data_IF_302637912137
#
_entry.id   IF_302637912137
#
_cell.length_a   1.000
_cell.length_b   1.000
_cell.length_c   1.000
_cell.angle_alpha   90.00
_cell.angle_beta   90.00
_cell.angle_gamma   90.00
#
_symmetry.space_group_name_H-M   'P 1'
#
loop_
_entity.id
_entity.type
_entity.pdbx_description
1 polymer ?
#
# COMPACT_ATOMS: atom_id res chain seq x y z
N UNK A 1 -6.72 -24.38 -8.34
CA UNK A 1 -6.45 -23.62 -8.77
C UNK A 1 -5.71 -22.16 -7.82
N UNK A 2 -4.60 -22.01 -8.68
CA UNK A 2 -2.92 -21.52 -7.59
C UNK A 2 -4.24 -19.77 -6.99
N UNK A 3 -3.83 -19.69 -5.86
CA UNK A 3 -4.76 -18.53 -5.17
C UNK A 3 -4.20 -17.14 -5.46
N UNK A 4 -5.61 -16.69 -6.21
CA UNK A 4 -5.13 -15.17 -6.76
C UNK A 4 -4.22 -14.25 -5.51
N UNK A 5 -3.04 -13.47 -5.82
CA UNK A 5 -2.11 -12.68 -5.17
C UNK A 5 -2.84 -11.32 -5.45
N UNK A 6 -2.82 -10.96 -6.43
CA UNK A 6 -4.18 -9.65 -6.77
C UNK A 6 -4.22 -9.33 -8.35
N UNK A 7 -4.94 -8.78 -8.48
CA UNK A 7 -5.07 -8.45 -10.06
C UNK A 7 -4.20 -7.58 -11.06
N UNK A 8 -3.47 -6.77 -9.85
CA UNK A 8 -2.75 -6.46 -10.85
C UNK A 8 -1.27 -7.18 -11.04
N UNK A 9 -1.05 -8.44 -10.25
CA UNK A 9 0.03 -9.36 -10.23
C UNK A 9 -0.11 -10.32 -11.03
N UNK A 10 -1.31 -11.31 -10.85
CA UNK A 10 -1.51 -12.35 -11.62
C UNK A 10 -1.42 -13.24 -12.72
N UNK A 11 -1.15 -11.67 -13.55
CA UNK A 11 -0.97 -12.17 -14.79
C UNK A 11 0.48 -11.24 -15.71
N UNK A 12 1.19 -10.86 -14.58
CA UNK A 12 2.42 -10.24 -14.49
C UNK A 12 2.32 -9.07 -14.31
N UNK A 13 2.99 -7.82 -14.10
CA UNK A 13 3.26 -6.57 -13.77
C UNK A 13 3.26 -5.68 -15.34
N UNK A 14 2.94 -4.21 -15.48
CA UNK A 14 2.72 -3.64 -16.28
C UNK A 14 3.84 -2.91 -15.63
N UNK A 15 4.41 -2.30 -16.22
CA UNK A 15 6.01 -1.87 -15.91
C UNK A 15 5.00 0.24 -15.90
N UNK A 16 4.90 0.97 -14.77
CA UNK A 16 4.70 2.10 -14.81
C UNK A 16 5.75 3.23 -15.76
N UNK A 17 4.99 4.23 -15.99
CA UNK A 17 5.85 5.76 -16.39
C UNK A 17 6.63 6.09 -15.50
N UNK A 18 7.78 6.82 -15.26
CA UNK A 18 8.33 7.16 -14.58
C UNK A 18 8.07 8.90 -14.28
N UNK A 19 7.63 9.31 -15.72
CA UNK A 19 6.98 10.45 -15.64
C UNK A 19 5.43 10.83 -16.01
N UNK A 20 4.79 9.62 -15.37
CA UNK A 20 3.20 10.17 -14.63
C UNK A 20 3.03 10.74 -13.86
N UNK A 21 2.13 11.76 -14.16
CA UNK A 21 1.63 12.94 -13.23
C UNK A 21 0.67 12.92 -12.24
N UNK A 22 0.82 11.60 -12.34
CA UNK A 22 -0.47 11.36 -10.99
C UNK A 22 -1.87 11.20 -11.86
N UNK A 23 -3.09 11.44 -10.73
CA UNK A 23 -4.44 10.85 -10.90
C UNK A 23 -5.07 10.55 -9.99
N UNK A 24 -6.36 10.20 -10.58
CA UNK A 24 -7.45 10.34 -9.40
C UNK A 24 -7.89 8.58 -8.88
N UNK A 25 -7.87 8.31 -7.77
CA UNK A 25 -8.19 7.04 -7.03
C UNK A 25 -10.06 7.57 -6.75
N UNK A 26 -10.87 6.60 -6.83
CA UNK A 26 -12.26 6.54 -6.23
C UNK A 26 -12.63 5.23 -5.79
N UNK A 27 -13.08 5.79 -4.56
CA UNK A 27 -13.88 4.23 -4.09
C UNK A 27 -14.97 3.61 -5.12
N UNK A 28 -15.36 2.27 -4.62
CA UNK A 28 -16.58 1.74 -5.71
C UNK A 28 -17.83 1.65 -5.77
N UNK A 29 -18.02 3.08 -5.16
CA UNK A 29 -19.09 3.27 -4.75
C UNK A 29 -19.70 3.72 -6.45
N UNK A 30 -21.34 3.17 -6.55
CA UNK A 30 -21.64 3.54 -8.24
C UNK A 30 -22.34 4.54 -8.55
N UNK A 31 -22.23 5.13 -7.25
CA UNK A 31 -22.70 6.59 -7.43
C UNK A 31 -22.41 7.37 -5.96
N UNK A 32 -21.41 8.84 -6.92
CA UNK A 32 -21.27 10.04 -5.65
C UNK A 32 -19.78 8.68 -5.25
N UNK A 33 -18.88 8.81 -5.59
CA UNK A 33 -17.56 8.29 -5.11
C UNK A 33 -16.98 8.97 -4.83
N UNK A 34 -15.95 8.45 -3.63
CA UNK A 34 -15.01 9.12 -2.94
C UNK A 34 -14.14 9.39 -3.62
N UNK A 35 -13.48 10.70 -4.61
CA UNK A 35 -12.84 10.57 -5.08
C UNK A 35 -11.13 11.54 -4.75
N UNK A 36 -10.57 11.14 -4.81
CA UNK A 36 -9.13 11.64 -4.46
C UNK A 36 -7.90 12.17 -5.12
N UNK A 37 -7.53 12.88 -5.46
CA UNK A 37 -6.34 13.53 -6.90
C UNK A 37 -5.35 13.45 -5.72
N UNK A 38 -4.09 12.38 -6.94
CA UNK A 38 -2.67 12.37 -6.70
C UNK A 38 -2.03 13.19 -7.78
N UNK A 39 -0.84 14.09 -7.05
CA UNK A 39 -0.46 15.05 -8.31
C UNK A 39 0.41 14.78 -8.67
N UNK A 40 1.06 13.52 -8.66
CA UNK A 40 2.00 12.67 -8.94
C UNK A 40 2.54 11.20 -9.20
N UNK A 41 3.70 10.15 -9.20
CA UNK A 41 3.31 8.93 -8.75
C UNK A 41 3.48 8.42 -7.66
N UNK A 42 2.83 7.36 -7.30
CA UNK A 42 3.43 6.61 -5.83
C UNK A 42 4.84 6.29 -6.17
N UNK A 43 5.75 6.34 -4.77
CA UNK A 43 6.74 5.73 -5.02
C UNK A 43 6.53 4.30 -3.81
N UNK A 44 7.58 3.37 -3.50
CA UNK A 44 7.66 2.38 -2.69
C UNK A 44 6.36 1.29 -3.11
N UNK A 45 5.87 1.49 -4.26
CA UNK A 45 4.44 0.40 -4.25
C UNK A 45 4.80 -1.21 -4.26
N UNK A 46 3.63 -1.73 -3.33
CA UNK A 46 3.83 -2.97 -3.31
C UNK A 46 3.02 -4.19 -2.78
N UNK A 47 3.23 -5.19 -3.16
CA UNK A 47 2.26 -6.30 -2.23
C UNK A 47 2.05 -6.20 -0.70
N UNK A 48 0.99 -6.24 -0.29
CA UNK A 48 1.13 -6.10 1.18
C UNK A 48 0.29 -7.01 1.70
N UNK A 49 1.17 -8.04 2.39
CA UNK A 49 0.02 -9.04 2.70
C UNK A 49 -0.56 -8.98 4.54
N UNK A 50 -0.17 -7.82 4.72
CA UNK A 50 -0.98 -7.57 6.43
C UNK A 50 -2.74 -7.44 6.40
N UNK A 51 -2.76 -7.49 7.62
CA UNK A 51 -4.14 -7.81 7.97
C UNK A 51 -4.67 -6.56 7.93
N UNK A 52 -4.39 -5.51 8.02
CA UNK A 52 -4.81 -4.10 7.72
C UNK A 52 -4.82 -2.99 7.10
N UNK A 53 -4.41 -3.78 5.61
CA UNK A 53 -4.55 -3.14 4.58
C UNK A 53 -5.50 -3.82 3.66
N UNK A 54 -6.48 -2.49 2.94
CA UNK A 54 -7.16 -3.06 2.20
C UNK A 54 -7.30 -4.44 1.34
N UNK A 55 -8.10 -5.62 0.71
CA UNK A 55 -7.68 -5.85 -0.32
C UNK A 55 -8.96 -6.45 -1.81
N UNK A 56 -8.37 -6.43 -2.30
CA UNK A 56 -9.72 -6.50 -3.22
C UNK A 56 -10.45 -7.94 -3.21
N UNK A 57 -11.80 -8.04 -3.07
CA UNK A 57 -12.44 -9.64 -2.97
C UNK A 57 -11.26 -10.31 -3.63
N UNK A 58 -11.34 -11.38 -2.92
CA UNK A 58 -10.47 -12.96 -3.90
C UNK A 58 -8.81 -12.60 -3.46
N UNK A 59 -8.24 -11.08 -3.39
CA UNK A 59 -6.97 -11.38 -3.45
C UNK A 59 -6.31 -11.64 -2.06
N UNK A 60 -5.13 -11.86 -2.21
CA UNK A 60 -4.40 -12.20 -0.68
C UNK A 60 -3.47 -11.46 -0.21
N UNK A 61 -3.13 -10.02 -0.89
CA UNK A 61 -2.67 -9.08 -0.95
C UNK A 61 -3.13 -7.93 -1.58
N UNK A 62 -2.87 -6.93 -0.64
CA UNK A 62 -2.61 -5.45 -0.91
C UNK A 62 -1.93 -4.84 -2.03
N UNK A 63 -2.22 -4.14 -3.16
CA UNK A 63 -1.31 -3.19 -3.61
C UNK A 63 -1.01 -2.06 -2.73
N UNK A 64 -0.13 -1.18 -2.66
CA UNK A 64 0.06 -0.37 -1.83
C UNK A 64 1.03 0.66 -1.92
N UNK A 65 1.15 1.88 -2.82
CA UNK A 65 2.34 2.97 -2.65
C UNK A 65 2.12 4.31 -1.65
N UNK A 66 2.94 4.60 -1.86
CA UNK A 66 3.36 6.09 -0.68
C UNK A 66 3.42 7.45 -1.73
N UNK A 67 2.75 8.27 -1.67
CA UNK A 67 2.71 9.74 -1.53
C UNK A 67 3.42 10.95 -0.88
N UNK A 68 3.92 12.14 -1.09
CA UNK A 68 4.01 13.12 -0.40
C UNK A 68 2.39 13.39 -0.13
N UNK A 69 2.17 14.09 1.06
CA UNK A 69 0.79 14.15 1.87
C UNK A 69 0.42 15.49 1.24
N UNK A 70 1.44 16.34 0.51
CA UNK A 70 1.15 17.65 -0.22
C UNK A 70 0.75 17.65 -1.80
N UNK A 71 0.88 16.21 -2.18
CA UNK A 71 0.28 15.88 -3.14
C UNK A 71 -1.07 14.82 -3.66
N UNK A 72 -1.45 14.49 -1.99
CA UNK A 72 -3.02 14.27 -1.80
C UNK A 72 -4.19 15.11 -1.52
N UNK A 73 -5.13 15.22 -2.31
CA UNK A 73 -6.35 15.65 -1.98
C UNK A 73 -7.33 15.20 -2.47
N UNK A 74 -8.71 15.32 -0.71
CA UNK A 74 -9.38 14.35 -1.04
C UNK A 74 -10.26 15.72 -1.90
N UNK A 75 -11.49 15.37 -3.28
CA UNK A 75 -11.88 16.21 -4.46
C UNK A 75 -13.15 16.18 -4.32
N UNK A 76 -13.74 14.90 -3.82
CA UNK A 76 -15.06 14.61 -3.69
C UNK A 76 -15.57 13.81 -2.74
N UNK A 77 -16.80 14.19 -2.01
CA UNK A 77 -17.46 13.17 -1.06
C UNK A 77 -17.02 12.57 0.28
N UNK A 78 -16.20 14.01 0.36
CA UNK A 78 -15.24 13.45 1.86
C UNK A 78 -16.09 13.54 2.87
N UNK A 79 -17.18 13.71 3.21
CA UNK A 79 -17.54 13.28 4.48
C UNK A 79 -18.50 11.47 4.20
N UNK A 80 -18.19 11.06 3.12
CA UNK A 80 -18.04 9.53 3.22
C UNK A 80 -16.97 8.52 3.74
N UNK A 81 -16.03 9.70 4.00
CA UNK A 81 -14.64 8.89 4.70
C UNK A 81 -14.41 9.12 6.14
N UNK A 82 -13.99 7.66 6.99
CA UNK A 82 -14.17 7.20 8.11
C UNK A 82 -12.91 7.03 8.34
N UNK A 83 -11.86 7.60 9.85
CA UNK A 83 -10.87 6.45 9.74
C UNK A 83 -11.17 5.15 10.46
N UNK A 84 -11.04 3.98 9.76
CA UNK A 84 -11.12 2.66 10.37
C UNK A 84 -10.48 2.41 11.74
N UNK A 85 -9.39 2.54 11.97
CA UNK A 85 -9.36 2.09 13.61
C UNK A 85 -8.07 3.53 13.74
N UNK A 86 -8.61 3.98 14.36
CA UNK A 86 -8.13 5.46 15.18
C UNK A 86 -6.40 5.24 16.68
N UNK A 87 -6.66 4.15 16.79
CA UNK A 87 -5.48 3.42 17.59
C UNK A 87 -4.35 3.37 16.62
N UNK A 88 -4.27 3.28 15.54
CA UNK A 88 -3.40 2.81 14.30
C UNK A 88 -2.76 3.96 14.62
N UNK A 89 -1.37 3.07 14.17
CA UNK A 89 -0.07 4.02 13.26
C UNK A 89 -0.55 4.84 12.31
N UNK A 90 -0.93 3.78 11.03
CA UNK A 90 -1.73 4.42 10.18
C UNK A 90 -2.88 4.67 10.06
N UNK A 91 -3.38 5.93 10.36
CA UNK A 91 -5.01 6.43 10.42
C UNK A 91 -5.26 5.73 8.80
N UNK A 92 -6.44 4.75 8.40
CA UNK A 92 -6.67 4.63 7.28
C UNK A 92 -7.81 4.80 7.35
N UNK A 93 -8.24 5.65 5.66
CA UNK A 93 -9.32 6.42 5.68
C UNK A 93 -10.16 5.53 4.86
N UNK A 94 -11.23 5.10 5.10
CA UNK A 94 -11.87 4.32 4.45
C UNK A 94 -13.36 4.77 4.17
N UNK A 95 -14.08 4.48 2.88
CA UNK A 95 -15.17 4.95 2.78
C UNK A 95 -16.33 3.78 2.93
N UNK A 96 -17.30 5.37 4.22
CA UNK A 96 -18.54 4.04 4.62
C UNK A 96 -19.27 3.30 4.15
N UNK A 97 -19.61 3.76 2.91
CA UNK A 97 -20.51 2.66 2.27
C UNK A 97 -20.08 1.59 1.44
N UNK A 98 -19.02 1.68 1.16
CA UNK A 98 -18.17 0.43 0.44
C UNK A 98 -17.25 -0.21 1.20
N UNK A 99 -16.28 0.41 1.99
CA UNK A 99 -15.45 -0.39 2.93
C UNK A 99 -14.41 0.17 1.99
N UNK A 100 -14.02 0.56 1.24
CA UNK A 100 -12.53 1.00 0.61
C UNK A 100 -11.63 1.48 0.71
N UNK A 101 -10.19 1.36 1.31
CA UNK A 101 -9.58 2.47 2.10
C UNK A 101 -8.86 3.05 1.03
N UNK A 102 -8.75 4.60 0.85
CA UNK A 102 -8.54 5.23 -0.21
C UNK A 102 -6.77 5.69 0.26
N UNK A 103 -6.52 5.78 1.59
CA UNK A 103 -5.78 6.18 2.01
C UNK A 103 -5.02 6.08 3.58
N UNK A 104 -3.55 6.11 3.82
CA UNK A 104 -3.65 6.29 5.28
C UNK A 104 -2.71 7.39 5.24
N UNK A 105 -2.54 7.77 6.64
CA UNK A 105 -1.71 8.96 7.32
C UNK A 105 -1.10 8.26 8.86
N UNK A 106 0.35 8.74 8.92
CA UNK A 106 0.73 8.52 10.03
C UNK A 106 0.98 10.18 10.36
N UNK A 107 0.01 10.58 11.75
CA UNK A 107 0.75 11.55 12.35
C UNK A 107 1.27 11.56 13.59
N UNK A 108 1.77 10.66 14.14
CA UNK A 108 2.68 9.77 15.40
C UNK A 108 4.19 10.74 14.88
N UNK A 109 4.90 10.51 15.88
CA UNK A 109 6.68 10.56 15.33
C UNK A 109 6.92 9.28 14.80
N UNK A 110 7.65 9.22 12.96
CA UNK A 110 7.82 8.29 12.68
C UNK A 110 8.29 8.42 11.11
N UNK A 111 9.43 7.33 10.76
CA UNK A 111 10.27 7.78 9.93
C UNK A 111 9.21 8.36 8.25
N UNK A 112 8.36 7.69 8.46
CA UNK A 112 6.73 8.00 7.15
C UNK A 112 6.18 8.79 7.04
N UNK A 113 6.08 9.63 8.36
CA UNK A 113 5.29 11.05 9.17
C UNK A 113 6.03 11.93 7.41
N UNK A 114 4.25 12.10 7.08
CA UNK A 114 3.97 13.48 6.13
C UNK A 114 4.43 12.39 4.16
N UNK A 115 3.73 11.34 4.75
CA UNK A 115 3.65 10.41 3.19
C UNK A 115 2.26 9.78 3.45
N UNK A 116 1.31 9.62 2.59
CA UNK A 116 0.09 8.90 2.67
C UNK A 116 0.24 7.69 1.97
N UNK A 117 -0.13 6.53 2.49
CA UNK A 117 -0.11 5.61 1.74
C UNK A 117 -1.80 5.21 0.73
N UNK A 118 -1.33 5.03 -0.24
CA UNK A 118 -2.69 4.81 -0.94
C UNK A 118 -2.42 3.77 -2.32
N UNK A 119 -3.68 3.51 -2.30
CA UNK A 119 -3.96 1.98 -3.31
C UNK A 119 -4.24 2.82 -4.94
N UNK A 120 -3.23 2.62 -5.88
CA UNK A 120 -3.40 3.01 -6.71
C UNK A 120 -3.75 2.45 -7.65
N UNK A 121 -4.27 0.91 -7.77
CA UNK A 121 -5.76 0.15 -8.52
C UNK A 121 -6.77 0.75 -8.28
N UNK A 122 -7.12 1.94 -7.15
CA UNK A 122 -8.26 2.36 -7.42
C UNK A 122 -8.64 3.27 -8.36
N UNK A 123 -7.51 3.45 -9.18
CA UNK A 123 -7.42 4.69 -10.42
C UNK A 123 -8.00 4.20 -11.60
N UNK A 124 -7.72 4.65 -12.94
CA UNK A 124 -8.51 4.28 -13.99
C UNK A 124 -7.11 4.72 -14.90
N UNK A 125 -6.65 5.67 -14.36
CA UNK A 125 -5.45 6.16 -15.07
C UNK A 125 -4.54 4.82 -15.19
N UNK A 126 -3.70 5.10 -15.87
CA UNK A 126 -2.38 4.25 -16.36
C UNK A 126 -1.03 4.59 -16.29
N UNK A 127 0.07 4.63 -15.77
CA UNK A 127 1.40 4.77 -15.82
C UNK A 127 1.94 4.74 -14.47
N UNK A 128 0.96 4.07 -13.22
CA UNK A 128 1.35 4.70 -11.83
C UNK A 128 2.90 3.41 -11.33
N UNK A 129 3.81 3.47 -10.37
CA UNK A 129 4.64 2.72 -10.24
C UNK A 129 3.93 1.68 -10.26
N UNK A 130 4.68 0.21 -10.92
CA UNK A 130 4.39 -1.09 -10.47
C UNK A 130 5.10 -1.46 -9.01
N UNK A 131 4.38 -2.60 -8.80
CA UNK A 131 5.03 -3.44 -7.22
C UNK A 131 6.38 -3.43 -7.42
N UNK A 132 7.10 -2.89 -6.37
CA UNK A 132 8.58 -3.30 -6.40
C UNK A 132 8.97 -4.58 -5.56
N UNK A 133 7.84 -5.15 -4.57
CA UNK A 133 8.35 -5.86 -3.64
C UNK A 133 7.11 -6.67 -2.96
N UNK A 134 7.01 -7.46 -2.36
CA UNK A 134 5.54 -8.35 -1.33
C UNK A 134 6.49 -8.13 -0.49
N UNK A 135 5.42 -7.88 0.71
CA UNK A 135 5.88 -7.50 2.15
C UNK A 135 4.76 -8.37 2.97
N UNK A 136 5.30 -8.74 3.93
CA UNK A 136 4.38 -9.03 4.95
C UNK A 136 4.17 -10.42 4.45
N UNK A 137 4.79 -11.23 3.87
CA UNK A 137 4.42 -12.53 3.32
C UNK A 137 3.66 -13.54 3.91
N UNK A 138 4.03 -14.01 5.22
CA UNK A 138 3.45 -14.90 6.26
C UNK A 138 2.36 -14.34 6.83
N UNK A 139 2.09 -13.11 6.70
CA UNK A 139 0.68 -12.44 7.56
C UNK A 139 -0.60 -12.77 6.69
N UNK A 140 -0.27 -13.39 5.82
CA UNK A 140 -1.58 -13.99 5.05
C UNK A 140 -1.62 -15.62 5.45
N UNK A 141 -1.19 -15.93 6.44
CA UNK A 141 -1.26 -17.32 7.37
C UNK A 141 -1.88 -16.99 8.76
N UNK A 142 -1.74 -15.67 9.14
CA UNK A 142 -2.37 -15.19 10.38
C UNK A 142 -4.37 -14.97 9.87
N UNK A 143 -4.11 -14.64 8.96
CA UNK A 143 -5.62 -14.44 7.99
C UNK A 143 -6.21 -15.92 7.82
N UNK A 144 -5.80 -16.60 7.72
CA UNK A 144 -6.21 -18.41 7.37
C UNK A 144 -6.03 -18.88 6.12
N UNK A 145 -5.20 -18.33 5.49
CA UNK A 145 -4.47 -19.06 4.28
C UNK A 145 -3.59 -20.15 4.94
N UNK A 146 -3.73 -21.57 4.34
CA UNK A 146 -2.80 -22.52 4.78
C UNK A 146 -1.18 -22.72 4.38
N UNK A 147 -0.54 -22.55 5.80
CA UNK A 147 0.90 -22.85 5.66
C UNK A 147 1.35 -23.61 4.09
N UNK A 148 1.05 -24.69 4.09
CA UNK A 148 1.63 -25.68 3.12
C UNK A 148 1.39 -24.73 1.67
N UNK A 149 0.83 -23.94 1.54
CA UNK A 149 0.63 -23.15 0.52
C UNK A 149 1.52 -21.77 0.21
N UNK A 150 2.65 -21.38 1.56
CA UNK A 150 3.08 -20.12 1.22
C UNK A 150 4.35 -20.38 0.19
N UNK A 151 4.93 -21.54 -0.09
CA UNK A 151 5.93 -21.42 -0.64
C UNK A 151 5.23 -21.00 -2.36
N UNK A 152 4.20 -21.84 -2.58
CA UNK A 152 3.53 -21.30 -4.24
C UNK A 152 3.23 -19.96 -4.41
N UNK A 153 2.79 -19.05 -3.06
CA UNK A 153 2.67 -17.80 -3.05
C UNK A 153 3.91 -17.15 -3.52
N UNK A 154 5.20 -17.65 -2.67
CA UNK A 154 6.38 -16.78 -2.90
C UNK A 154 7.27 -17.03 -4.34
N UNK A 155 6.85 -18.54 -4.56
CA UNK A 155 7.19 -18.61 -6.51
C UNK A 155 6.81 -18.20 -7.22
N UNK A 156 5.39 -17.73 -6.93
CA UNK A 156 4.39 -16.72 -8.00
C UNK A 156 4.88 -15.30 -7.95
N UNK A 157 5.21 -14.70 -6.61
CA UNK A 157 6.05 -13.80 -6.69
C UNK A 157 6.98 -13.53 -7.53
N UNK A 158 8.03 -14.31 -7.19
CA UNK A 158 8.89 -14.73 -7.68
C UNK A 158 9.10 -14.51 -9.47
N UNK A 159 8.05 -15.49 -9.74
CA UNK A 159 7.88 -15.52 -10.99
C UNK A 159 7.85 -14.23 -12.07
N UNK A 160 6.66 -13.34 -11.16
CA UNK A 160 6.73 -12.21 -12.04
C UNK A 160 8.04 -11.04 -11.55
N UNK A 161 9.29 -11.50 -11.03
CA UNK A 161 9.88 -10.44 -10.56
C UNK A 161 9.99 -9.97 -9.47
N UNK A 162 9.24 -10.66 -8.29
CA UNK A 162 9.31 -9.42 -7.04
C UNK A 162 9.45 -10.43 -6.04
N UNK A 163 10.39 -9.47 -5.31
CA UNK A 163 11.06 -10.28 -3.82
C UNK A 163 10.40 -10.62 -2.95
N UNK A 164 10.20 -11.43 -1.84
CA UNK A 164 8.97 -11.47 -0.78
C UNK A 164 9.87 -11.39 0.22
N UNK A 165 9.43 -10.61 1.49
CA UNK A 165 9.84 -10.27 3.03
C UNK A 165 8.68 -10.33 3.72
N UNK A 166 9.28 -11.07 4.82
CA UNK A 166 8.09 -11.00 5.69
C UNK A 166 7.88 -10.02 6.73
N UNK A 167 8.91 -8.80 6.51
CA UNK A 167 8.69 -7.40 6.81
C UNK A 167 8.72 -6.64 5.30
N UNK A 168 9.01 -5.39 5.56
CA UNK A 168 9.37 -4.43 4.54
C UNK A 168 11.02 -4.72 3.70
N UNK A 169 11.11 -4.05 2.82
CA UNK A 169 12.20 -4.28 2.31
C UNK A 169 13.02 -3.73 2.72
N UNK A 170 14.78 -4.68 2.88
CA UNK A 170 15.73 -4.35 3.20
C UNK A 170 16.32 -2.95 3.62
N UNK A 171 15.93 -1.89 2.54
CA UNK A 171 16.36 -0.69 2.85
C UNK A 171 15.27 0.18 3.40
N UNK A 172 13.99 -0.17 3.34
CA UNK A 172 13.04 0.64 4.32
C UNK A 172 13.61 0.29 5.50
N UNK A 173 13.50 -1.43 6.16
CA UNK A 173 14.05 -1.48 7.06
C UNK A 173 15.17 -1.15 7.78
N UNK A 174 15.83 -0.58 6.71
CA UNK A 174 17.78 0.41 7.20
C UNK A 174 16.84 1.38 7.50
N UNK A 175 15.92 2.41 6.44
CA UNK A 175 15.79 3.46 7.12
C UNK A 175 14.81 3.80 8.64
N UNK A 176 14.15 2.88 8.54
CA UNK A 176 13.19 2.62 9.79
C UNK A 176 14.48 2.51 11.39
N UNK A 177 15.03 1.47 10.83
CA UNK A 177 16.14 1.28 12.02
C UNK A 177 17.45 3.04 12.42
N UNK A 178 17.81 3.39 11.47
CA UNK A 178 18.55 4.33 11.46
C UNK A 178 17.76 5.56 11.97
N UNK A 179 16.48 5.70 11.82
CA UNK A 179 15.35 6.55 12.57
C UNK A 179 14.94 6.57 14.07
N UNK A 180 15.03 5.33 14.24
CA UNK A 180 15.22 5.06 15.58
C UNK A 180 16.09 5.12 16.71
N UNK A 181 17.32 4.80 15.59
CA UNK A 181 18.64 5.13 16.24
C UNK A 181 19.05 6.08 16.57
N UNK A 182 18.45 6.97 15.78
CA UNK A 182 18.42 8.70 16.02
C UNK A 182 18.00 9.62 16.96
N UNK A 183 16.43 8.70 16.88
CA UNK A 183 15.73 9.77 17.78
C UNK A 183 15.76 8.99 19.32
N UNK A 184 16.58 7.80 19.52
CA UNK A 184 17.21 7.35 20.99
C UNK A 184 18.68 7.67 21.07
N UNK A 185 19.12 8.90 20.51
CA UNK A 185 20.45 9.48 20.18
C UNK A 185 21.79 8.49 20.03
N UNK A 186 21.31 7.47 19.58
CA UNK A 186 22.25 6.23 19.39
C UNK A 186 23.06 6.24 17.96
N UNK A 187 22.30 7.40 17.12
CA UNK A 187 23.19 7.78 15.75
C UNK A 187 23.07 9.49 16.05
N UNK A 188 23.67 10.49 14.98
CA UNK A 188 23.36 11.37 14.71
C UNK A 188 22.79 11.91 13.93
N UNK A 189 21.27 13.09 14.09
CA UNK A 189 20.43 13.05 13.01
C UNK A 189 20.77 13.89 12.03
N UNK A 190 21.89 13.82 11.79
CA UNK A 190 22.59 14.22 10.22
C UNK A 190 24.16 13.14 10.16
N UNK A 191 23.50 12.60 9.36
CA UNK A 191 24.64 11.56 8.54
C UNK A 191 25.48 12.21 7.32
#
# INVERSE_FOLDING_TARGET
>A
MAPSLHPLIDNGLIKGDPNFAGGKLRCHCKSNPVEVTLGGNVAHNHACGCSKCWKPAGALFSVVGVISRDQLKVTANESKLHIVDDSAVILRNACKECGVHLFGRIEKAHPFKGLDFVHAELSDEKGWQEPQFAAFVSSIIEQGFHPKGIDEVRNKFKSVGLETYDALSPALMDLIATWTAQQSGRLPTKL
#
